data_IF_686680987424
#
_entry.id   IF_686680987424
#
_cell.length_a   1.000
_cell.length_b   1.000
_cell.length_c   1.000
_cell.angle_alpha   90.00
_cell.angle_beta   90.00
_cell.angle_gamma   90.00
#
_symmetry.space_group_name_H-M   'P 1'
#
loop_
_entity.id
_entity.type
_entity.pdbx_description
1 polymer ?
#
# COMPACT_ATOMS: atom_id res chain seq x y z
N UNK A 1 2.63 9.26 -21.43
CA UNK A 1 3.46 7.85 -22.10
C UNK A 1 2.77 6.50 -22.27
N UNK A 2 3.06 5.97 -23.38
CA UNK A 2 2.61 4.44 -23.44
C UNK A 2 3.97 3.48 -23.13
N UNK A 3 4.54 3.70 -22.39
CA UNK A 3 5.98 2.95 -22.54
C UNK A 3 6.62 2.79 -21.14
N UNK A 4 5.74 3.42 -19.93
CA UNK A 4 6.23 3.98 -18.87
C UNK A 4 6.86 2.79 -17.44
N UNK A 5 5.93 1.58 -17.81
CA UNK A 5 6.22 0.19 -16.84
C UNK A 5 7.58 -0.49 -17.89
N UNK A 6 7.58 -0.77 -19.25
CA UNK A 6 8.50 -0.65 -19.63
C UNK A 6 10.22 0.10 -19.20
N UNK A 7 10.05 1.47 -18.96
CA UNK A 7 11.06 1.95 -18.79
C UNK A 7 11.41 1.78 -17.26
N UNK A 8 10.74 2.15 -16.58
CA UNK A 8 10.69 1.90 -14.53
C UNK A 8 11.48 0.18 -14.67
N UNK A 9 11.06 -0.96 -15.44
CA UNK A 9 11.57 -2.46 -15.70
C UNK A 9 12.95 -1.95 -15.61
N UNK A 10 12.93 -1.37 -17.09
CA UNK A 10 14.91 -1.08 -17.91
C UNK A 10 15.31 -0.66 -16.99
N UNK A 11 15.22 0.04 -16.29
CA UNK A 11 16.15 1.03 -15.38
C UNK A 11 16.02 0.15 -14.16
N UNK A 12 15.88 -0.52 -13.85
CA UNK A 12 15.70 -1.54 -12.67
C UNK A 12 14.76 -1.64 -11.57
N UNK A 13 13.40 -0.73 -11.92
CA UNK A 13 12.30 -0.83 -11.12
C UNK A 13 11.93 -2.16 -10.99
N UNK A 14 11.53 -2.54 -9.66
CA UNK A 14 10.85 -4.09 -9.20
C UNK A 14 9.49 -3.83 -8.60
N UNK A 15 9.02 -2.48 -8.29
CA UNK A 15 8.07 -2.50 -7.90
C UNK A 15 7.40 -0.74 -7.51
N UNK A 16 6.25 -0.25 -7.82
CA UNK A 16 5.82 0.98 -8.11
C UNK A 16 4.66 1.10 -6.77
N UNK A 17 5.05 2.42 -6.38
CA UNK A 17 3.98 2.55 -4.99
C UNK A 17 3.30 4.70 -5.29
N UNK A 18 3.89 4.20 -6.03
CA UNK A 18 3.10 5.83 -6.62
C UNK A 18 2.06 6.22 -6.39
N UNK A 19 0.89 5.36 -7.03
CA UNK A 19 -0.42 5.42 -7.27
C UNK A 19 -1.20 5.05 -6.18
N UNK A 20 -1.65 5.93 -5.56
CA UNK A 20 -2.94 5.64 -4.92
C UNK A 20 -3.93 5.03 -5.39
N UNK A 21 -4.89 4.61 -4.44
CA UNK A 21 -5.90 4.63 -4.54
C UNK A 21 -6.88 5.30 -4.72
N UNK A 22 -7.10 6.42 -5.50
CA UNK A 22 -7.98 7.55 -5.70
C UNK A 22 -9.19 7.17 -7.00
N UNK A 23 -10.60 8.18 -6.90
CA UNK A 23 -11.46 8.30 -8.56
C UNK A 23 -10.69 9.46 -8.92
N UNK A 24 -9.43 9.24 -9.57
CA UNK A 24 -8.79 10.83 -10.06
C UNK A 24 -8.60 10.21 -11.58
N UNK A 25 -8.44 11.12 -12.76
CA UNK A 25 -8.27 10.27 -13.83
C UNK A 25 -6.78 10.16 -14.01
N UNK A 26 -5.48 10.87 -12.76
CA UNK A 26 -4.14 10.44 -13.23
C UNK A 26 -3.97 9.16 -12.27
N UNK A 27 -5.09 8.41 -11.72
CA UNK A 27 -4.98 7.38 -11.23
C UNK A 27 -5.12 5.62 -11.73
N UNK A 28 -4.94 4.57 -11.57
CA UNK A 28 -4.96 3.31 -12.21
C UNK A 28 -6.60 3.44 -11.46
N UNK A 29 -7.47 2.25 -12.42
CA UNK A 29 -8.55 2.16 -12.34
C UNK A 29 -8.78 0.58 -11.13
N UNK A 30 -7.27 0.42 -10.65
CA UNK A 30 -7.79 -0.82 -9.84
C UNK A 30 -7.34 -0.75 -8.59
N UNK A 31 -8.28 -0.70 -7.82
CA UNK A 31 -8.64 -0.23 -6.73
C UNK A 31 -8.32 -1.26 -5.19
N UNK A 32 -7.63 -1.07 -4.43
CA UNK A 32 -7.70 -2.42 -2.64
C UNK A 32 -6.71 -3.81 -3.11
N UNK A 33 -5.79 -3.43 -3.65
CA UNK A 33 -5.02 -5.04 -4.70
C UNK A 33 -3.84 -4.50 -5.15
N UNK A 34 -3.05 -5.72 -4.77
CA UNK A 34 -1.26 -5.83 -5.07
C UNK A 34 -1.30 -6.53 -6.32
N UNK A 35 -0.69 -5.75 -7.73
CA UNK A 35 -1.03 -6.80 -9.07
C UNK A 35 0.53 -6.58 -9.55
N UNK A 36 0.49 -7.05 -10.55
CA UNK A 36 1.24 -7.02 -11.75
C UNK A 36 0.98 -6.18 -12.80
N UNK A 37 1.50 -4.91 -12.62
CA UNK A 37 0.79 -3.97 -14.43
C UNK A 37 1.79 -4.47 -15.49
N UNK A 38 0.85 -4.60 -16.83
CA UNK A 38 1.48 -5.29 -18.42
C UNK A 38 1.50 -4.18 -18.80
N UNK A 39 2.33 -3.64 -19.13
CA UNK A 39 2.86 -2.81 -20.63
C UNK A 39 1.84 -3.50 -22.15
N UNK A 40 0.83 -2.50 -22.33
CA UNK A 40 -0.26 -2.90 -23.34
C UNK A 40 0.16 -2.25 -24.53
N UNK A 41 1.29 -1.31 -24.40
CA UNK A 41 1.52 -1.00 -25.62
C UNK A 41 0.31 0.83 -25.95
N UNK A 42 -0.40 0.65 -25.36
CA UNK A 42 -1.90 2.09 -25.06
C UNK A 42 -1.45 2.75 -23.81
N UNK A 43 -1.98 3.84 -23.70
CA UNK A 43 -1.95 4.59 -22.69
C UNK A 43 -2.65 4.27 -21.36
N UNK A 44 -2.38 4.31 -20.43
CA UNK A 44 -3.07 3.84 -18.94
C UNK A 44 -2.50 2.51 -18.82
N UNK A 45 -1.21 2.30 -19.11
CA UNK A 45 -1.07 0.47 -18.91
C UNK A 45 -0.79 0.02 -17.65
N UNK A 46 -1.37 0.94 -16.14
CA UNK A 46 -1.34 0.93 -14.95
C UNK A 46 -2.36 0.24 -14.54
N UNK A 47 -3.90 0.11 -15.65
CA UNK A 47 -5.19 -0.35 -15.49
C UNK A 47 -5.24 -1.73 -15.73
N UNK A 48 -3.96 -2.64 -16.35
CA UNK A 48 -4.25 -3.54 -16.93
C UNK A 48 -3.24 -4.83 -16.00
N UNK A 49 -3.53 -5.55 -15.84
CA UNK A 49 -2.83 -6.28 -15.30
C UNK A 49 -3.70 -7.57 -14.25
N UNK A 50 -2.73 -8.33 -13.57
CA UNK A 50 -3.61 -9.43 -12.37
C UNK A 50 -3.27 -9.29 -11.13
N UNK A 51 -3.96 -9.80 -10.26
CA UNK A 51 -3.89 -9.63 -8.69
C UNK A 51 -2.41 -10.73 -8.61
N UNK A 52 -1.71 -10.11 -7.65
CA UNK A 52 -0.71 -11.00 -7.09
C UNK A 52 -1.39 -12.49 -6.86
N UNK A 53 -1.09 -13.38 -7.06
CA UNK A 53 -1.84 -14.70 -5.85
C UNK A 53 -0.80 -15.75 -5.95
N UNK A 54 -0.66 -16.25 -4.04
CA UNK A 54 0.05 -16.93 -3.70
C UNK A 54 0.16 -18.30 -4.67
N UNK A 55 1.12 -19.27 -4.73
CA UNK A 55 1.65 -20.17 -5.59
C UNK A 55 1.81 -20.32 -6.67
N UNK A 56 2.21 -18.81 -7.30
CA UNK A 56 1.56 -18.78 -8.63
C UNK A 56 3.02 -17.85 -9.15
N UNK A 57 3.93 -18.38 -9.93
CA UNK A 57 4.67 -17.28 -10.53
C UNK A 57 4.98 -16.43 -11.09
N UNK A 58 5.68 -15.33 -10.54
CA UNK A 58 5.80 -13.63 -11.08
C UNK A 58 5.89 -14.09 -12.79
N UNK A 59 4.63 -12.90 -13.32
CA UNK A 59 4.78 -13.25 -14.97
C UNK A 59 5.91 -11.85 -14.81
N UNK A 60 6.56 -12.47 -16.08
CA UNK A 60 7.61 -11.87 -16.82
C UNK A 60 7.13 -10.63 -17.66
N UNK A 61 8.22 -9.54 -17.77
CA UNK A 61 7.78 -8.32 -18.11
C UNK A 61 6.60 -7.24 -17.33
N UNK A 62 6.14 -7.49 -16.49
CA UNK A 62 5.34 -7.05 -15.61
C UNK A 62 6.39 -6.12 -14.44
N UNK A 63 5.55 -5.03 -14.06
CA UNK A 63 5.81 -4.55 -12.80
C UNK A 63 4.75 -4.51 -11.49
N UNK A 64 5.39 -4.57 -10.60
CA UNK A 64 4.75 -4.92 -9.26
C UNK A 64 3.97 -3.68 -8.87
N UNK A 65 2.76 -3.51 -8.77
CA UNK A 65 1.87 -2.27 -8.19
C UNK A 65 1.40 -2.70 -7.22
N UNK A 66 1.39 -1.88 -6.25
CA UNK A 66 1.09 -1.26 -4.40
C UNK A 66 0.28 -0.54 -4.34
N UNK A 67 -0.91 -0.73 -4.29
CA UNK A 67 -2.41 0.43 -3.83
C UNK A 67 -2.48 0.22 -2.46
N UNK A 68 -2.56 1.76 -2.40
CA UNK A 68 -2.94 2.00 -0.44
C UNK A 68 -4.71 1.68 -0.60
N UNK A 69 -5.25 1.96 0.41
CA UNK A 69 -6.61 1.23 1.00
C UNK A 69 -7.71 2.19 0.18
N UNK A 70 -8.95 1.74 -0.46
CA UNK A 70 -9.44 2.78 -0.41
C UNK A 70 -11.40 2.80 0.15
N UNK A 71 -11.69 3.33 1.09
CA UNK A 71 -12.82 2.87 1.44
C UNK A 71 -14.17 3.90 1.60
N UNK A 72 -15.19 3.64 1.94
CA UNK A 72 -16.61 4.91 1.95
C UNK A 72 -16.32 5.21 3.92
N UNK A 73 -16.08 6.45 3.93
CA UNK A 73 -16.14 6.53 5.45
C UNK A 73 -17.73 7.12 5.91
N UNK A 74 -17.93 6.42 6.61
CA UNK A 74 -19.48 7.00 6.39
C UNK A 74 -19.52 7.76 8.42
N UNK A 75 -18.74 7.76 8.62
CA UNK A 75 -18.26 8.87 10.20
C UNK A 75 -18.33 10.13 9.16
N UNK A 76 -17.51 10.39 8.30
CA UNK A 76 -17.83 11.51 7.89
C UNK A 76 -18.53 11.80 6.60
N UNK A 77 -19.32 12.46 6.65
CA UNK A 77 -20.17 12.83 6.21
C UNK A 77 -20.43 14.00 4.84
N UNK A 78 -20.10 14.27 4.20
CA UNK A 78 -20.48 15.72 2.87
C UNK A 78 -22.00 15.95 2.94
N UNK A 79 -21.94 17.04 3.31
CA UNK A 79 -23.28 17.47 3.47
C UNK A 79 -24.81 16.51 4.32
N UNK A 80 -23.84 15.91 5.64
CA UNK A 80 -24.83 15.39 6.42
C UNK A 80 -25.18 14.16 6.29
N UNK A 81 -25.21 13.45 4.80
CA UNK A 81 -25.63 12.59 4.09
C UNK A 81 -24.85 11.37 3.11
N UNK A 82 -24.22 11.95 2.73
CA UNK A 82 -23.10 11.05 1.56
C UNK A 82 -21.75 10.56 2.39
N UNK A 83 -21.42 9.93 2.46
CA UNK A 83 -20.01 9.18 2.90
C UNK A 83 -19.01 10.06 2.30
N UNK A 84 -17.89 9.97 2.53
CA UNK A 84 -16.63 10.74 2.17
C UNK A 84 -15.54 9.40 1.66
N UNK A 85 -15.30 9.26 0.49
CA UNK A 85 -14.03 8.73 0.08
C UNK A 85 -12.88 8.65 1.14
N UNK A 86 -12.85 7.62 2.04
CA UNK A 86 -11.62 7.51 2.99
C UNK A 86 -9.96 6.74 2.35
N UNK A 87 -9.14 7.13 1.62
CA UNK A 87 -8.12 6.68 1.12
C UNK A 87 -6.85 6.77 2.24
N UNK A 88 -5.64 6.29 1.96
CA UNK A 88 -4.52 6.13 2.59
C UNK A 88 -3.80 7.66 2.64
N UNK A 89 -4.32 8.95 2.62
CA UNK A 89 -3.15 9.77 1.91
C UNK A 89 -3.46 10.93 3.55
N UNK A 90 -2.24 10.91 4.38
CA UNK A 90 -2.29 11.57 4.60
C UNK A 90 -1.77 13.33 5.03
N UNK A 91 -2.32 13.83 5.82
CA UNK A 91 -2.20 15.21 5.45
C UNK A 91 -2.57 15.86 7.00
N UNK A 92 -2.10 17.32 6.67
CA UNK A 92 -2.45 18.44 8.10
C UNK A 92 -4.19 18.43 7.85
N UNK A 93 -4.86 18.32 7.24
CA UNK A 93 -6.48 18.48 7.08
C UNK A 93 -6.98 17.39 6.85
N UNK A 94 -6.48 16.13 6.67
CA UNK A 94 -6.88 14.95 6.88
C UNK A 94 -5.83 13.87 8.12
N UNK A 95 -5.75 14.33 9.48
CA UNK A 95 -4.74 13.34 9.91
C UNK A 95 -5.01 11.91 9.82
N UNK A 96 -4.13 11.13 10.10
CA UNK A 96 -4.40 9.81 10.08
C UNK A 96 -4.88 9.91 11.74
N UNK A 97 -5.53 8.54 12.56
CA UNK A 97 -6.33 8.78 13.58
C UNK A 97 -6.98 6.97 13.31
N UNK A 98 -7.54 6.39 14.46
CA UNK A 98 -7.57 5.15 14.70
C UNK A 98 -8.23 4.28 13.99
N UNK A 99 -9.75 5.46 13.53
CA UNK A 99 -10.86 5.15 13.06
C UNK A 99 -10.68 4.79 11.17
N UNK A 100 -9.91 6.03 10.86
CA UNK A 100 -9.21 5.31 9.44
C UNK A 100 -8.69 4.39 9.22
N UNK A 101 -7.94 4.03 10.80
CA UNK A 101 -7.03 2.57 10.36
C UNK A 101 -7.89 1.45 10.17
N UNK A 102 -8.88 1.43 11.25
CA UNK A 102 -9.75 0.60 10.98
C UNK A 102 -10.42 0.53 9.56
N UNK A 103 -10.64 1.30 9.10
CA UNK A 103 -10.91 1.31 7.68
C UNK A 103 -10.29 1.08 6.82
N UNK A 104 -9.18 1.37 6.41
CA UNK A 104 -7.68 0.55 6.14
C UNK A 104 -7.89 -0.55 5.88
N UNK A 105 -7.92 -1.21 7.32
CA UNK A 105 -7.79 -2.62 7.33
C UNK A 105 -9.29 -3.21 6.47
N UNK A 106 -10.54 -2.62 6.88
CA UNK A 106 -11.29 -3.47 6.33
C UNK A 106 -11.14 -3.45 4.34
N UNK A 107 -10.12 -2.45 3.78
CA UNK A 107 -10.19 -2.76 2.32
C UNK A 107 -9.25 -4.03 2.29
N UNK A 108 -8.85 -4.70 2.98
CA UNK A 108 -8.64 -6.44 2.96
C UNK A 108 -7.50 -6.13 2.09
N UNK A 109 -6.93 -5.99 1.80
CA UNK A 109 -5.77 -5.48 0.75
C UNK A 109 -4.42 -6.58 0.75
N UNK A 110 -4.58 -7.91 0.51
CA UNK A 110 -3.55 -8.70 0.50
C UNK A 110 -3.57 -9.11 -1.30
N UNK A 111 -2.03 -10.45 -0.63
CA UNK A 111 -1.79 -11.35 -1.80
C UNK A 111 -3.32 -12.48 -2.18
N UNK A 112 -3.92 -12.64 -2.96
CA UNK A 112 -4.65 -13.55 -3.37
C UNK A 112 -4.50 -14.89 -2.82
N UNK A 113 -5.28 -15.91 -1.81
CA UNK A 113 -4.87 -16.67 -1.58
C UNK A 113 -3.80 -16.96 0.04
N UNK A 114 -3.47 -15.74 0.32
CA UNK A 114 -2.97 -15.01 2.14
C UNK A 114 -3.87 -13.95 2.08
N UNK A 115 -5.20 -14.10 2.87
CA UNK A 115 -6.04 -13.33 3.28
C UNK A 115 -5.41 -13.14 4.92
N UNK A 116 -4.47 -13.78 5.43
CA UNK A 116 -4.02 -13.58 6.98
C UNK A 116 -2.56 -12.42 7.04
N UNK A 117 -1.92 -12.17 5.79
CA UNK A 117 -1.29 -10.76 5.59
C UNK A 117 -1.75 -9.98 4.57
N UNK A 118 -2.23 -9.03 5.71
CA UNK A 118 -2.66 -7.58 5.46
C UNK A 118 -1.53 -6.64 5.02
N UNK A 119 -1.54 -5.36 3.93
CA UNK A 119 -0.95 -4.42 3.04
C UNK A 119 -1.83 -3.60 3.72
N UNK A 120 -1.26 -2.14 4.32
CA UNK A 120 -2.02 -1.14 4.72
C UNK A 120 -0.71 0.40 3.94
N UNK A 121 -0.42 0.30 2.65
CA UNK A 121 0.23 1.17 2.06
C UNK A 121 -0.49 2.97 2.50
N UNK A 122 0.42 3.67 3.11
CA UNK A 122 -0.13 5.00 3.25
C UNK A 122 0.76 5.74 2.31
N UNK A 123 0.43 7.23 2.42
CA UNK A 123 1.06 8.25 1.46
C UNK A 123 0.88 9.66 1.58
N UNK A 124 1.83 10.87 1.54
CA UNK A 124 2.36 11.91 2.26
C UNK A 124 2.51 12.71 0.72
N UNK A 125 1.91 13.82 0.95
CA UNK A 125 3.57 15.22 0.03
C UNK A 125 4.14 15.82 1.11
N UNK A 126 5.11 14.54 1.46
CA UNK A 126 6.53 15.23 3.18
C UNK A 126 7.07 16.51 2.43
N UNK A 127 7.00 17.05 0.93
CA UNK A 127 7.61 18.79 1.02
C UNK A 127 6.48 19.55 0.82
N UNK A 128 5.32 18.99 1.41
CA UNK A 128 4.22 20.40 1.29
C UNK A 128 4.11 20.85 2.95
N UNK A 129 4.58 22.45 2.96
CA UNK A 129 4.56 22.43 4.10
C UNK A 129 3.55 23.01 5.22
N UNK A 130 2.54 22.70 4.37
CA UNK A 130 0.91 22.62 5.28
C UNK A 130 0.94 21.24 6.14
N UNK A 131 1.58 20.22 5.62
CA UNK A 131 1.20 18.92 5.99
C UNK A 131 3.32 18.64 7.63
N UNK A 132 3.93 19.51 7.26
CA UNK A 132 5.46 19.84 8.29
C UNK A 132 4.94 19.19 9.62
N UNK A 133 3.78 20.03 9.96
CA UNK A 133 3.89 19.79 11.61
C UNK A 133 2.72 18.47 12.19
N UNK A 134 1.98 18.05 11.29
CA UNK A 134 1.45 16.49 11.15
C UNK A 134 2.81 15.56 10.66
N UNK A 135 3.54 15.94 9.90
CA UNK A 135 4.67 14.39 9.54
C UNK A 135 5.49 14.10 10.79
N UNK A 136 6.28 15.73 11.14
CA UNK A 136 7.55 15.75 12.12
C UNK A 136 6.78 15.88 13.53
N UNK A 137 5.61 16.46 13.82
CA UNK A 137 5.15 16.86 14.87
C UNK A 137 4.85 15.78 16.01
N UNK A 138 3.95 15.76 17.17
CA UNK A 138 3.87 14.65 18.01
C UNK A 138 2.59 13.48 16.87
N UNK A 139 1.55 14.23 16.71
CA UNK A 139 0.31 13.80 15.83
C UNK A 139 0.55 12.45 15.40
N UNK A 140 1.83 11.77 14.78
CA UNK A 140 1.90 11.11 13.40
C UNK A 140 2.47 9.80 14.71
N UNK A 141 3.36 10.17 15.76
CA UNK A 141 3.85 9.44 16.84
C UNK A 141 2.48 8.87 17.56
N UNK A 142 1.68 9.42 17.86
CA UNK A 142 0.43 9.45 18.76
C UNK A 142 -0.29 8.18 18.32
N UNK A 143 -0.47 8.51 16.68
CA UNK A 143 -1.16 7.75 16.02
C UNK A 143 -0.35 6.26 15.72
N UNK A 144 0.79 6.15 15.56
CA UNK A 144 1.73 5.22 15.75
C UNK A 144 1.49 4.54 17.11
N UNK A 145 1.60 5.01 17.99
CA UNK A 145 1.27 4.42 19.35
C UNK A 145 -0.18 3.62 19.60
N UNK A 146 -1.05 4.79 19.23
CA UNK A 146 -2.70 4.20 19.15
C UNK A 146 -2.49 2.66 18.52
N UNK A 147 -1.88 2.97 17.44
CA UNK A 147 -1.86 1.69 16.07
C UNK A 147 -1.44 0.59 16.77
N UNK A 148 -0.45 0.57 17.47
CA UNK A 148 0.76 -0.77 18.01
C UNK A 148 -0.09 -0.92 19.24
N UNK A 149 -0.60 -0.22 20.15
CA UNK A 149 -1.89 0.20 21.46
C UNK A 149 -3.15 -0.91 21.16
N UNK A 150 -3.73 -0.92 20.07
CA UNK A 150 -4.82 -1.30 19.27
C UNK A 150 -4.58 -2.82 18.88
N UNK A 151 -3.45 -2.62 18.06
CA UNK A 151 -3.14 -4.36 17.39
C UNK A 151 -2.98 -5.70 18.48
N UNK A 152 -2.08 -4.49 19.62
CA UNK A 152 -1.68 -5.67 20.86
C UNK A 152 -3.08 -6.18 21.67
N UNK A 153 -3.56 -5.16 21.60
CA UNK A 153 -4.92 -5.72 22.36
C UNK A 153 -6.06 -6.53 21.71
N UNK A 154 -5.33 -7.03 20.51
CA UNK A 154 -6.62 -7.71 19.66
C UNK A 154 -6.01 -8.83 19.12
N UNK A 155 -6.72 -10.15 19.97
CA UNK A 155 -6.09 -11.50 19.55
C UNK A 155 -6.00 -11.86 18.10
N UNK A 156 -5.08 -12.27 17.72
CA UNK A 156 -5.07 -12.24 15.98
C UNK A 156 -4.17 -11.73 14.85
N UNK A 157 -3.79 -10.19 15.58
CA UNK A 157 -3.51 -9.16 14.98
C UNK A 157 -2.47 -9.21 15.19
N UNK A 158 -1.36 -8.98 14.66
CA UNK A 158 0.28 -8.82 14.79
C UNK A 158 0.56 -7.22 13.55
N UNK A 159 1.12 -6.13 14.25
CA UNK A 159 1.63 -5.12 13.58
C UNK A 159 2.98 -5.59 13.02
N UNK A 160 3.28 -5.03 11.99
CA UNK A 160 4.85 -4.95 10.99
C UNK A 160 4.90 -3.29 10.81
N UNK A 161 5.28 -2.47 11.11
CA UNK A 161 6.18 -1.33 10.65
C UNK A 161 7.37 -1.84 9.91
N UNK A 162 6.95 -1.22 8.32
CA UNK A 162 7.67 -1.84 7.13
C UNK A 162 8.04 -0.20 5.88
N UNK A 163 9.22 -0.92 5.59
CA UNK A 163 9.72 0.18 4.31
C UNK A 163 8.80 -0.39 2.56
N UNK A 164 8.79 0.36 2.48
CA UNK A 164 8.60 -0.40 0.91
C UNK A 164 8.81 -1.06 0.31
N UNK A 165 10.65 -1.23 0.70
CA UNK A 165 11.54 -2.27 0.36
C UNK A 165 10.79 -3.57 1.03
N UNK A 166 10.54 -3.57 1.91
CA UNK A 166 9.95 -4.76 2.98
C UNK A 166 9.23 -5.03 3.00
N UNK A 167 7.83 -4.41 2.65
CA UNK A 167 6.73 -4.64 2.04
C UNK A 167 6.97 -5.35 0.81
N UNK A 168 7.68 -5.21 0.19
CA UNK A 168 7.67 -5.56 -1.14
C UNK A 168 8.30 -7.46 -1.32
N UNK A 169 9.18 -7.30 -0.12
CA UNK A 169 9.68 -8.64 0.18
C UNK A 169 8.84 -9.53 0.74
N UNK A 170 7.57 -8.78 1.81
CA UNK A 170 6.44 -9.77 2.09
C UNK A 170 5.55 -9.81 1.26
N UNK A 171 5.30 -9.35 -0.13
CA UNK A 171 4.39 -9.73 -0.84
C UNK A 171 4.92 -11.00 -1.76
N UNK A 172 6.14 -10.49 -2.25
CA UNK A 172 7.28 -12.00 -2.93
C UNK A 172 7.20 -13.02 -1.88
N UNK A 173 7.47 -12.89 -0.65
CA UNK A 173 7.29 -14.10 0.05
C UNK A 173 6.03 -14.78 0.04
N UNK A 174 4.65 -14.01 0.53
CA UNK A 174 3.22 -14.42 0.46
C UNK A 174 2.78 -15.37 -0.86
N UNK A 175 4.04 -14.49 -2.23
CA UNK A 175 2.99 -15.09 -3.38
C UNK A 175 4.15 -16.19 -3.71
N UNK A 176 5.39 -16.60 -3.26
CA UNK A 176 5.97 -17.96 -3.07
C UNK A 176 5.42 -18.96 -2.25
N UNK A 177 4.35 -18.63 -1.57
CA UNK A 177 3.53 -19.54 -0.36
C UNK A 177 4.09 -19.82 0.82
N UNK A 178 5.27 -18.70 0.94
CA UNK A 178 5.39 -19.00 2.56
C UNK A 178 4.54 -18.24 3.52
N UNK A 179 4.85 -18.93 4.88
CA UNK A 179 3.73 -19.26 5.69
C UNK A 179 4.23 -18.67 7.15
N UNK A 180 3.88 -18.69 7.97
CA UNK A 180 4.66 -17.92 9.49
C UNK A 180 4.33 -16.42 9.62
N UNK A 181 5.36 -15.64 10.46
CA UNK A 181 5.57 -14.60 10.72
C UNK A 181 6.03 -13.59 9.59
N UNK A 182 5.14 -12.39 8.91
CA UNK A 182 5.48 -11.58 7.78
C UNK A 182 6.94 -11.33 7.62
N UNK A 183 7.35 -10.65 9.30
CA UNK A 183 8.29 -9.80 9.66
C UNK A 183 9.40 -10.54 9.43
N UNK A 184 9.76 -11.97 9.11
CA UNK A 184 10.94 -12.66 8.80
C UNK A 184 11.24 -12.48 7.15
N UNK A 185 10.48 -11.82 6.52
CA UNK A 185 10.33 -12.00 5.04
C UNK A 185 10.51 -10.56 4.91
N UNK A 186 11.24 -9.40 5.59
CA UNK A 186 11.52 -8.47 5.41
C UNK A 186 13.14 -8.34 4.18
N UNK A 187 13.68 -8.74 4.42
CA UNK A 187 14.85 -9.21 3.20
C UNK A 187 15.08 -10.24 2.69
N UNK A 188 13.69 -10.96 2.04
CA UNK A 188 13.14 -12.51 1.16
C UNK A 188 14.12 -12.51 0.11
N UNK A 189 13.97 -11.38 -0.80
CA UNK A 189 14.86 -11.04 -1.56
C UNK A 189 15.52 -10.18 -2.40
N UNK A 190 15.25 -8.75 -1.83
CA UNK A 190 16.07 -7.43 -2.01
C UNK A 190 16.73 -7.14 -0.88
N UNK A 191 17.80 -7.41 -0.63
CA UNK A 191 18.32 -7.15 0.95
C UNK A 191 19.06 -5.60 0.70
N UNK A 192 19.32 -5.08 1.66
CA UNK A 192 19.65 -3.42 2.12
C UNK A 192 21.20 -3.97 1.75
N UNK A 193 21.65 -3.17 0.88
CA UNK A 193 23.34 -3.28 0.34
C UNK A 193 24.01 -2.92 1.61
N UNK A 194 25.14 -3.22 2.30
CA UNK A 194 25.80 -2.69 3.44
C UNK A 194 26.30 -1.54 2.63
N UNK A 195 26.04 -0.66 3.87
CA UNK A 195 27.16 0.63 3.05
C UNK A 195 28.19 0.64 3.34
N UNK A 196 29.44 0.90 2.42
CA UNK A 196 30.30 0.35 2.37
C UNK A 196 31.56 1.58 3.23
#
# INVERSE_FOLDING_TARGET
MNNELSVLRNTGCYADFTMPSAPDRCQSKKVNTIYYARDTGTPRAHDFGNPVRACLNSPKACLLMVQGPLNLNWKRRKAGVLPRLENGDLTEANPPNLDRFKLWLKSNIHVEGRPDWLFVKLHTHGCKPSNMNMLLGGKLQEFYEQVASYCSQKDGLALHFVTAREMVNIILAAEAGEEGDPGQYRDYRYKLRAVR
#
